data_IF_032174206827
#
_entry.id   IF_032174206827
#
_cell.length_a   1.000
_cell.length_b   1.000
_cell.length_c   1.000
_cell.angle_alpha   90.00
_cell.angle_beta   90.00
_cell.angle_gamma   90.00
#
_symmetry.space_group_name_H-M   'P 1'
#
loop_
_entity.id
_entity.type
_entity.pdbx_description
1 polymer ?
#
# COMPACT_ATOMS: atom_id res chain seq x y z
N UNK A 1 -9.25 -4.70 -10.64
CA UNK A 1 -8.24 -5.74 -11.34
C UNK A 1 -8.46 -7.03 -10.96
N UNK A 2 -8.76 -7.95 -11.07
CA UNK A 2 -8.64 -9.60 -11.00
C UNK A 2 -8.17 -10.18 -9.54
N UNK A 3 -8.73 -10.74 -8.31
CA UNK A 3 -7.79 -11.08 -7.66
C UNK A 3 -7.64 -12.26 -7.94
N UNK A 4 -5.83 -12.43 -7.50
CA UNK A 4 -5.02 -13.45 -7.90
C UNK A 4 -4.74 -14.12 -6.08
N UNK A 5 -4.40 -15.32 -6.28
CA UNK A 5 -3.55 -15.68 -5.09
C UNK A 5 -2.50 -15.86 -5.23
N UNK A 6 -1.93 -16.24 -4.16
CA UNK A 6 -0.03 -16.51 -3.97
C UNK A 6 0.24 -16.89 -4.94
N UNK A 7 -0.63 -18.22 -5.54
CA UNK A 7 -0.34 -19.52 -6.63
C UNK A 7 -0.29 -19.11 -8.03
N UNK A 8 -0.87 -18.03 -8.36
CA UNK A 8 -1.56 -17.35 -9.50
C UNK A 8 -0.55 -15.98 -10.02
N UNK A 9 0.21 -15.36 -8.79
CA UNK A 9 1.41 -14.14 -9.21
C UNK A 9 2.46 -14.45 -9.62
N UNK A 10 3.06 -13.91 -9.81
CA UNK A 10 4.36 -14.07 -10.99
C UNK A 10 5.50 -14.51 -9.45
N UNK A 11 6.60 -15.00 -9.87
CA UNK A 11 7.34 -15.26 -8.47
C UNK A 11 8.48 -13.80 -8.14
N UNK A 12 8.67 -12.92 -8.97
CA UNK A 12 9.05 -11.63 -8.22
C UNK A 12 8.36 -11.01 -7.41
N UNK A 13 7.37 -10.87 -7.73
CA UNK A 13 5.92 -10.57 -6.61
C UNK A 13 6.18 -11.27 -5.71
N UNK A 14 6.14 -12.34 -5.16
CA UNK A 14 6.33 -13.35 -4.13
C UNK A 14 7.64 -13.34 -3.44
N UNK A 15 8.97 -12.83 -4.17
CA UNK A 15 9.50 -13.24 -3.24
C UNK A 15 9.61 -11.70 -2.66
N UNK A 16 9.23 -10.59 -2.96
CA UNK A 16 8.53 -9.43 -2.19
C UNK A 16 8.15 -9.22 -1.28
N UNK A 17 6.57 -10.10 -1.57
CA UNK A 17 5.86 -10.66 -0.68
C UNK A 17 6.54 -11.39 0.87
N UNK A 18 7.34 -11.78 0.68
CA UNK A 18 7.83 -12.93 1.22
C UNK A 18 9.01 -11.85 2.03
N UNK A 19 9.78 -11.31 1.65
CA UNK A 19 10.72 -10.18 2.06
C UNK A 19 9.75 -9.35 3.02
N UNK A 20 8.93 -9.04 2.59
CA UNK A 20 8.13 -7.79 3.36
C UNK A 20 7.27 -8.72 4.22
N UNK A 21 7.04 -9.77 4.59
CA UNK A 21 5.88 -10.51 5.45
C UNK A 21 7.95 -10.66 6.88
N UNK A 22 8.54 -11.17 6.32
CA UNK A 22 10.11 -11.33 7.22
C UNK A 22 10.24 -9.76 8.12
N UNK A 23 10.06 -8.59 6.85
CA UNK A 23 10.14 -7.29 7.52
C UNK A 23 8.96 -6.59 8.69
N UNK A 24 7.80 -7.38 8.68
CA UNK A 24 6.67 -6.78 9.18
C UNK A 24 7.00 -7.32 10.52
N UNK A 25 7.33 -8.87 10.72
CA UNK A 25 7.62 -9.39 11.51
C UNK A 25 8.92 -9.12 13.03
N UNK A 26 9.82 -8.58 11.77
CA UNK A 26 10.86 -7.52 12.53
C UNK A 26 10.43 -6.33 13.10
N UNK A 27 9.00 -5.77 12.98
CA UNK A 27 8.52 -4.52 13.18
C UNK A 27 9.63 -3.34 12.17
N UNK A 28 10.00 -3.70 11.01
CA UNK A 28 10.44 -2.56 10.65
C UNK A 28 9.35 -2.71 9.28
N UNK A 29 8.30 -1.44 9.64
CA UNK A 29 7.86 -1.32 9.01
C UNK A 29 7.64 -0.22 7.71
N UNK A 30 8.41 0.38 7.75
CA UNK A 30 8.59 1.13 6.48
C UNK A 30 9.31 0.09 5.47
N UNK A 31 10.37 -0.49 5.60
CA UNK A 31 10.60 -1.53 4.63
C UNK A 31 9.90 -2.60 3.96
N UNK A 32 8.60 -3.08 4.88
CA UNK A 32 7.79 -3.95 4.71
C UNK A 32 6.85 -3.36 3.79
N UNK A 33 6.79 -1.56 4.13
CA UNK A 33 5.91 -0.90 2.83
C UNK A 33 6.51 -1.21 1.63
N UNK A 34 8.02 -0.56 1.51
CA UNK A 34 8.13 -0.49 0.38
C UNK A 34 8.48 -2.03 -0.83
N UNK A 35 8.72 -3.01 0.29
CA UNK A 35 8.49 -3.98 -0.13
C UNK A 35 7.20 -5.04 -1.05
N UNK A 36 6.13 -4.57 0.06
CA UNK A 36 4.64 -4.91 -0.50
C UNK A 36 4.08 -3.69 -1.80
N UNK A 37 4.39 -2.74 -1.71
CA UNK A 37 4.14 -1.71 -3.12
C UNK A 37 5.25 -2.28 -4.05
N UNK A 38 6.05 -2.81 -3.75
CA UNK A 38 7.09 -3.71 -5.06
C UNK A 38 6.53 -4.93 -5.66
N UNK A 39 5.87 -5.87 -4.75
CA UNK A 39 5.20 -6.54 -5.35
C UNK A 39 3.68 -6.19 -5.68
N UNK A 40 3.07 -4.87 -5.54
CA UNK A 40 2.02 -4.97 -5.67
C UNK A 40 2.37 -4.10 -7.39
N UNK A 41 3.44 -3.35 -7.64
CA UNK A 41 3.81 -3.27 -8.92
C UNK A 41 3.82 -4.14 -9.89
N UNK A 42 4.24 -5.29 -9.53
CA UNK A 42 4.79 -6.18 -10.29
C UNK A 42 3.25 -7.29 -10.58
N UNK A 43 2.51 -7.57 -9.47
CA UNK A 43 1.37 -7.85 -9.18
C UNK A 43 0.11 -7.34 -8.52
N UNK A 44 -0.55 -6.12 -9.20
CA UNK A 44 -1.51 -5.43 -8.74
C UNK A 44 -2.84 -6.24 -8.22
N UNK A 45 -3.29 -6.96 -8.47
CA UNK A 45 -3.80 -8.39 -8.25
C UNK A 45 -4.03 -9.28 -6.92
N UNK A 46 -2.54 -8.89 -6.50
CA UNK A 46 -1.99 -10.04 -5.32
C UNK A 46 -3.02 -9.88 -3.88
N UNK A 47 -3.68 -9.95 -3.64
CA UNK A 47 -4.94 -10.13 -2.59
C UNK A 47 -4.24 -9.81 -1.63
N UNK A 48 -3.68 -11.51 -0.86
CA UNK A 48 -2.63 -11.41 -0.16
C UNK A 48 -1.91 -10.33 0.52
N UNK A 49 -0.93 -9.96 -0.73
CA UNK A 49 -0.15 -8.72 -0.35
C UNK A 49 -1.34 -7.27 -0.30
N UNK A 50 -1.95 -7.22 -0.82
CA UNK A 50 -2.63 -6.08 -0.56
C UNK A 50 -2.78 -6.15 0.95
N UNK A 51 -3.49 -6.92 1.77
CA UNK A 51 -4.24 -7.56 3.08
C UNK A 51 -2.80 -7.40 3.74
N UNK A 52 -1.70 -7.71 3.68
CA UNK A 52 -0.32 -7.47 4.70
C UNK A 52 -0.07 -6.17 4.33
N UNK A 53 0.16 -5.59 3.37
CA UNK A 53 0.05 -4.44 3.43
C UNK A 53 -0.70 -2.90 4.05
N UNK A 54 -2.16 -3.56 4.15
CA UNK A 54 -3.30 -2.89 4.84
C UNK A 54 -2.66 -2.86 6.32
N UNK A 55 -2.55 -4.32 6.72
CA UNK A 55 -2.34 -4.05 8.20
C UNK A 55 -0.96 -3.42 8.66
N UNK A 56 0.15 -3.61 7.85
CA UNK A 56 1.24 -2.76 7.87
C UNK A 56 0.93 -1.30 8.43
N UNK A 57 -0.11 -0.64 6.96
CA UNK A 57 -0.47 0.37 7.60
C UNK A 57 -0.64 1.00 8.46
N UNK A 58 -1.75 0.19 9.06
CA UNK A 58 -2.40 0.62 10.49
C UNK A 58 -1.37 0.38 12.01
N UNK A 59 -0.33 -1.08 11.24
CA UNK A 59 0.73 -0.71 12.52
C UNK A 59 1.31 0.62 12.71
N UNK A 60 1.47 0.87 11.23
CA UNK A 60 2.56 1.96 10.85
C UNK A 60 1.45 3.56 12.19
N UNK A 61 0.28 3.37 11.90
CA UNK A 61 -0.31 4.59 11.77
C UNK A 61 -0.50 4.48 13.44
N UNK A 62 -0.88 3.19 14.13
CA UNK A 62 -0.77 2.69 15.67
C UNK A 62 0.36 3.41 16.53
N UNK A 63 1.59 3.57 16.10
CA UNK A 63 3.17 3.92 16.28
C UNK A 63 3.19 5.51 16.20
N UNK A 64 2.74 6.48 14.97
CA UNK A 64 2.73 7.62 14.95
C UNK A 64 2.12 8.20 16.27
N UNK A 65 2.46 9.22 16.98
CA UNK A 65 1.97 9.88 17.89
C UNK A 65 0.70 11.21 17.54
N UNK A 66 0.14 11.46 18.14
CA UNK A 66 -1.25 11.99 17.28
C UNK A 66 -1.08 13.53 16.83
N UNK A 67 0.04 14.00 16.57
CA UNK A 67 0.53 15.08 16.15
C UNK A 67 0.84 14.86 14.13
N UNK A 68 1.21 13.49 14.14
CA UNK A 68 1.56 13.34 12.57
C UNK A 68 0.08 13.11 11.93
N UNK A 69 -1.27 12.62 13.07
CA UNK A 69 -2.66 12.34 11.99
C UNK A 69 -3.36 13.54 11.88
N UNK A 70 -3.12 14.58 11.99
CA UNK A 70 -2.99 15.70 11.36
C UNK A 70 -2.70 15.92 10.07
N UNK A 71 -1.19 15.65 9.96
CA UNK A 71 -0.44 16.22 8.13
C UNK A 71 -0.97 15.03 7.15
N UNK A 72 -1.70 13.64 7.73
CA UNK A 72 -2.11 13.17 6.92
C UNK A 72 -3.36 13.69 6.21
N UNK A 73 -4.26 13.97 7.13
CA UNK A 73 -4.80 15.06 6.29
C UNK A 73 -4.94 15.56 5.09
N UNK A 74 -3.89 16.33 4.89
CA UNK A 74 -3.02 17.49 3.86
C UNK A 74 -2.50 16.88 2.83
N UNK A 75 -1.89 15.50 3.10
CA UNK A 75 -1.20 14.69 1.84
C UNK A 75 -2.35 14.17 0.86
N UNK A 76 -3.53 13.68 1.48
CA UNK A 76 -4.85 13.74 1.07
C UNK A 76 -5.39 14.03 -0.12
N UNK A 77 -5.70 15.60 0.19
CA UNK A 77 -6.02 16.88 -0.32
C UNK A 77 -5.31 17.23 -1.86
N UNK A 78 -3.77 16.94 -1.53
CA UNK A 78 -3.06 16.90 -2.74
C UNK A 78 -2.95 15.62 -4.07
N UNK A 79 -3.30 14.75 -3.54
CA UNK A 79 -3.28 13.31 -3.96
C UNK A 79 -4.37 13.07 -4.99
N UNK A 80 -5.16 13.43 -4.34
CA UNK A 80 -7.02 13.30 -4.77
C UNK A 80 -7.42 13.64 -6.48
N UNK A 81 -7.13 14.80 -6.47
CA UNK A 81 -6.75 15.23 -7.97
C UNK A 81 -6.25 14.38 -8.74
N UNK A 82 -5.15 14.23 -8.61
CA UNK A 82 -4.15 13.40 -9.26
C UNK A 82 -4.65 12.08 -9.26
N UNK A 83 -5.10 11.16 -8.34
CA UNK A 83 -5.72 9.81 -8.47
C UNK A 83 -6.85 9.95 -9.29
N UNK A 84 -7.84 10.84 -9.52
CA UNK A 84 -9.08 11.02 -9.93
C UNK A 84 -9.32 11.01 -11.55
N UNK A 85 -7.69 11.77 -11.60
CA UNK A 85 -6.93 11.92 -13.03
C UNK A 85 -7.02 10.53 -13.73
N UNK A 86 -6.00 9.87 -13.02
CA UNK A 86 -4.91 8.64 -13.36
C UNK A 86 -6.01 7.43 -13.81
N UNK A 87 -7.21 7.53 -12.74
CA UNK A 87 -8.22 6.79 -12.17
C UNK A 87 -9.06 6.76 -14.27
N UNK A 88 -9.14 8.06 -14.67
CA UNK A 88 -9.78 7.77 -16.03
C UNK A 88 -9.05 7.40 -17.20
N UNK A 89 -7.83 7.79 -16.71
CA UNK A 89 -6.64 6.73 -17.82
C UNK A 89 -5.79 5.39 -17.75
N UNK A 90 -5.58 5.15 -16.56
CA UNK A 90 -4.76 4.08 -16.43
C UNK A 90 -5.06 3.95 -15.13
N UNK A 91 -6.75 2.82 -15.02
CA UNK A 91 -6.96 2.45 -13.41
C UNK A 91 -6.00 1.84 -13.02
N UNK A 92 -5.00 1.33 -13.26
CA UNK A 92 -3.82 0.59 -12.52
C UNK A 92 -2.99 1.37 -12.16
N UNK A 93 -2.62 2.32 -12.21
CA UNK A 93 -1.66 2.83 -11.76
C UNK A 93 -2.10 4.23 -10.64
N UNK A 94 -3.28 4.61 -10.95
CA UNK A 94 -4.33 4.83 -9.52
C UNK A 94 -4.36 3.97 -8.35
N UNK A 95 -3.85 2.79 -8.42
CA UNK A 95 -3.58 2.04 -7.42
C UNK A 95 -2.61 2.26 -6.31
N UNK A 96 -1.44 2.94 -7.48
CA UNK A 96 -0.29 3.50 -6.64
C UNK A 96 -0.75 4.93 -5.78
N UNK A 97 -1.28 5.47 -6.32
CA UNK A 97 -2.05 6.86 -5.66
C UNK A 97 -2.35 6.46 -4.68
N UNK A 98 -3.46 5.68 -4.61
CA UNK A 98 -4.72 5.03 -3.65
C UNK A 98 -3.44 5.04 -2.46
N UNK A 99 -2.46 3.62 -2.39
CA UNK A 99 -1.49 3.36 -1.96
C UNK A 99 -0.35 3.89 -0.83
N UNK A 100 -0.13 5.36 -1.90
CA UNK A 100 0.46 6.52 -1.05
C UNK A 100 -0.64 7.32 0.06
N UNK A 101 -1.70 7.50 -0.59
CA UNK A 101 -2.94 8.51 0.54
C UNK A 101 -2.91 7.28 2.03
N UNK A 102 -3.05 5.94 1.28
CA UNK A 102 -3.26 4.67 2.57
C UNK A 102 -1.96 5.13 3.37
N UNK A 103 -0.93 4.95 2.65
CA UNK A 103 0.57 4.90 3.68
C UNK A 103 0.43 6.37 4.94
N UNK A 104 -0.23 7.51 4.33
CA UNK A 104 -0.05 8.49 5.53
C UNK A 104 -1.43 8.43 6.19
N UNK A 105 -2.15 8.28 5.60
CA UNK A 105 -3.78 8.32 6.32
C UNK A 105 -4.65 6.57 5.99
N UNK A 106 -4.17 5.26 6.62
CA UNK A 106 -4.95 4.66 6.56
C UNK A 106 -6.16 4.75 6.90
N UNK A 107 -7.12 5.68 7.37
CA UNK A 107 -8.03 5.69 7.41
C UNK A 107 -8.76 5.88 6.49
N UNK A 108 -8.53 6.81 5.68
CA UNK A 108 -8.93 7.36 4.85
C UNK A 108 -10.04 6.52 3.71
N UNK A 109 -11.26 7.15 4.28
CA UNK A 109 -11.87 6.55 3.18
C UNK A 109 -12.08 7.74 1.78
N UNK A 110 -11.62 7.65 1.14
CA UNK A 110 -11.28 8.07 -0.41
C UNK A 110 -13.11 8.53 -1.06
#
# INVERSE_FOLDING_TARGET
VPEKSRKEVQPQARECFDKGLVALRKDNLEYATKLFEQALRHEPGFFECREALRLNQFKRAGKKSGFFRMFGKTTASSLLPKGQLILKKNPIEAIEVAEQILNDDPYSVM
#
